data_IF_376538473259
#
_entry.id   IF_376538473259
#
_cell.length_a   1.000
_cell.length_b   1.000
_cell.length_c   1.000
_cell.angle_alpha   90.00
_cell.angle_beta   90.00
_cell.angle_gamma   90.00
#
_symmetry.space_group_name_H-M   'P 1'
#
loop_
_entity.id
_entity.type
_entity.pdbx_description
1 polymer ?
#
# COMPACT_ATOMS: atom_id res chain seq x y z
N UNK A 1 -8.68 -11.72 8.03
CA UNK A 1 -9.20 -10.73 8.82
C UNK A 1 -10.11 -9.49 8.32
N UNK A 2 -10.91 -9.06 9.26
CA UNK A 2 -11.61 -7.83 9.16
C UNK A 2 -11.55 -6.76 9.13
N UNK A 3 -10.56 -6.10 8.09
CA UNK A 3 -9.77 -4.82 8.36
C UNK A 3 -11.89 -3.47 8.07
N UNK A 4 -12.70 -4.15 7.58
CA UNK A 4 -13.61 -3.13 7.39
C UNK A 4 -14.58 -2.94 8.59
N UNK A 5 -14.31 -3.70 9.92
CA UNK A 5 -15.04 -4.06 11.27
C UNK A 5 -14.86 -2.31 11.68
N UNK A 6 -14.09 -1.59 12.07
CA UNK A 6 -13.65 -0.36 12.24
C UNK A 6 -13.19 0.86 11.10
N UNK A 7 -13.25 1.92 11.39
CA UNK A 7 -12.26 3.41 10.80
C UNK A 7 -11.12 2.92 10.41
N UNK A 8 -10.77 2.84 12.26
CA UNK A 8 -9.41 2.36 12.64
C UNK A 8 -8.39 1.35 11.56
N UNK A 9 -9.07 0.01 11.29
CA UNK A 9 -8.59 -0.89 11.25
C UNK A 9 -8.95 -0.87 9.67
N UNK A 10 -9.64 0.11 9.68
CA UNK A 10 -10.04 0.59 7.73
C UNK A 10 -8.87 1.26 6.97
N UNK A 11 -8.24 1.89 7.75
CA UNK A 11 -7.49 3.13 7.87
C UNK A 11 -5.73 2.41 7.95
N UNK A 12 -5.67 1.78 8.79
CA UNK A 12 -4.32 0.64 8.79
C UNK A 12 -4.57 -0.41 8.15
N UNK A 13 -5.40 -0.71 7.16
CA UNK A 13 -5.27 -1.66 6.21
C UNK A 13 -3.56 -2.40 5.76
N UNK A 14 -2.72 -0.86 5.16
CA UNK A 14 -1.36 -1.10 5.05
C UNK A 14 -0.50 -1.75 5.74
N UNK A 15 -0.52 -1.04 6.88
CA UNK A 15 0.04 -1.15 8.27
C UNK A 15 -0.06 -2.79 8.80
N UNK A 16 -1.07 -3.02 8.94
CA UNK A 16 -1.48 -4.32 9.19
C UNK A 16 -1.19 -5.77 8.19
N UNK A 17 -0.19 -5.74 7.52
CA UNK A 17 0.29 -6.73 6.50
C UNK A 17 -0.15 -6.19 5.29
N UNK A 18 0.09 -5.07 4.54
CA UNK A 18 0.32 -4.63 3.41
C UNK A 18 1.65 -4.19 2.90
N UNK A 19 1.66 -2.89 2.05
CA UNK A 19 2.78 -2.56 1.84
C UNK A 19 3.42 -1.15 2.72
N UNK A 20 3.83 -2.11 4.22
CA UNK A 20 4.59 -0.81 4.70
C UNK A 20 5.39 -1.15 5.70
N UNK A 21 6.42 -0.83 6.49
CA UNK A 21 7.35 -1.18 7.37
C UNK A 21 6.45 -0.52 8.33
N UNK A 22 5.86 -1.40 9.44
CA UNK A 22 5.35 -1.20 10.60
C UNK A 22 5.81 -1.86 11.50
N UNK A 23 6.12 -0.84 13.13
CA UNK A 23 6.29 -1.05 14.26
C UNK A 23 5.04 -0.59 15.02
N UNK A 24 5.21 -1.50 16.23
CA UNK A 24 4.29 -1.70 17.18
C UNK A 24 4.80 -1.49 18.63
N UNK A 25 4.78 -0.40 19.35
CA UNK A 25 5.09 0.13 20.51
C UNK A 25 4.08 -0.79 21.48
N UNK A 26 4.77 -1.07 22.60
CA UNK A 26 3.67 -1.37 23.53
C UNK A 26 3.95 -0.92 24.58
N UNK A 27 3.17 -0.18 25.32
CA UNK A 27 3.18 0.47 26.55
C UNK A 27 2.52 -0.08 27.55
N UNK A 28 3.59 -0.04 28.84
CA UNK A 28 2.78 -1.29 29.86
C UNK A 28 2.97 -0.60 30.93
N UNK A 29 2.41 -0.97 32.24
CA UNK A 29 2.77 -0.32 33.70
C UNK A 29 3.46 -1.67 34.63
N UNK A 30 4.25 -1.18 35.42
CA UNK A 30 5.22 -2.03 36.25
C UNK A 30 4.28 -2.56 37.26
N UNK A 31 3.31 -2.21 37.76
CA UNK A 31 2.41 -2.01 39.09
C UNK A 31 1.66 -3.32 39.22
N UNK A 32 1.62 -3.96 39.91
CA UNK A 32 0.84 -5.94 40.04
C UNK A 32 -0.65 -5.26 39.84
N UNK A 33 -1.14 -4.15 39.95
CA UNK A 33 -2.49 -4.01 39.92
C UNK A 33 -2.91 -4.04 38.27
N UNK A 34 -2.10 -3.77 37.28
CA UNK A 34 -2.59 -4.05 35.95
C UNK A 34 -1.17 -5.03 35.36
N UNK A 35 -1.07 -6.57 36.29
CA UNK A 35 -0.49 -7.14 35.20
C UNK A 35 -1.53 -8.06 34.42
N UNK A 36 -2.80 -7.99 34.99
CA UNK A 36 -3.19 -8.99 33.82
C UNK A 36 -3.39 -7.86 32.55
N UNK A 37 -3.76 -6.58 32.64
CA UNK A 37 -3.59 -5.80 31.17
C UNK A 37 -2.59 -5.65 30.19
N UNK A 38 -1.38 -5.55 31.59
CA UNK A 38 -0.12 -5.75 30.66
C UNK A 38 0.23 -7.42 30.01
N UNK A 39 -0.28 -8.56 30.56
CA UNK A 39 0.11 -9.80 29.60
C UNK A 39 -0.99 -9.79 28.66
N UNK A 40 -2.28 -8.77 28.66
CA UNK A 40 -3.15 -9.09 27.61
C UNK A 40 -2.62 -7.85 26.55
N UNK A 41 -1.85 -7.17 26.65
CA UNK A 41 -1.16 -5.94 25.90
C UNK A 41 0.58 -6.84 25.58
N UNK A 42 0.94 -7.16 25.84
CA UNK A 42 2.20 -8.59 25.18
C UNK A 42 1.79 -9.48 24.54
N UNK A 43 0.48 -10.23 25.18
CA UNK A 43 -0.04 -11.43 24.08
C UNK A 43 -0.78 -10.49 22.80
N UNK A 44 -1.02 -9.37 22.57
CA UNK A 44 -1.51 -8.89 21.60
C UNK A 44 0.10 -8.43 20.38
N UNK A 45 0.68 -7.95 21.10
CA UNK A 45 2.34 -7.18 20.67
C UNK A 45 2.98 -8.99 20.04
N UNK A 46 2.73 -9.73 20.68
CA UNK A 46 3.75 -10.61 20.32
C UNK A 46 2.60 -11.55 18.88
N UNK A 47 1.41 -11.08 19.13
CA UNK A 47 0.59 -11.87 17.86
C UNK A 47 0.76 -10.47 16.41
N UNK A 48 0.78 -9.46 17.17
CA UNK A 48 1.25 -8.14 15.93
C UNK A 48 2.78 -8.06 15.30
N UNK A 49 3.36 -9.01 16.37
CA UNK A 49 5.16 -9.17 15.31
C UNK A 49 4.95 -10.09 14.79
N UNK A 50 3.50 -11.37 14.17
CA UNK A 50 3.72 -12.53 13.60
C UNK A 50 3.25 -11.53 12.06
N UNK A 51 2.52 -10.45 12.28
CA UNK A 51 2.11 -10.16 10.75
C UNK A 51 3.08 -9.81 9.56
N UNK A 52 3.40 -10.75 8.82
CA UNK A 52 4.56 -9.96 7.50
C UNK A 52 3.93 -9.35 6.18
N UNK A 53 4.57 -8.13 6.40
CA UNK A 53 4.21 -7.46 5.65
C UNK A 53 4.79 -7.26 4.54
N UNK A 54 4.09 -7.30 2.94
CA UNK A 54 4.46 -7.57 2.08
C UNK A 54 5.53 -6.21 1.45
N UNK A 55 6.63 -6.22 1.55
CA UNK A 55 7.20 -4.49 1.30
C UNK A 55 7.48 -4.74 -0.41
N UNK A 56 6.71 -3.98 -1.10
CA UNK A 56 7.03 -4.19 -2.48
C UNK A 56 7.97 -2.71 -3.06
N UNK A 57 9.02 -2.82 -3.07
CA UNK A 57 9.75 -1.64 -3.44
C UNK A 57 9.77 -1.35 -5.15
N UNK A 58 8.97 0.33 -4.94
CA UNK A 58 9.04 0.63 -6.51
C UNK A 58 7.65 0.61 -7.24
N UNK A 59 6.57 0.00 -6.52
CA UNK A 59 5.43 0.27 -7.80
C UNK A 59 4.53 0.99 -6.11
N UNK A 60 4.18 2.14 -7.00
CA UNK A 60 2.96 2.70 -6.30
C UNK A 60 2.02 2.10 -7.36
N UNK A 61 1.27 1.18 -7.19
CA UNK A 61 0.35 0.95 -8.61
C UNK A 61 -0.54 2.34 -9.02
N UNK A 62 -0.63 3.13 -8.84
CA UNK A 62 -0.86 4.55 -9.03
C UNK A 62 -0.06 5.21 -10.34
N UNK A 63 1.02 5.14 -9.95
CA UNK A 63 2.69 5.65 -10.57
C UNK A 63 2.48 4.68 -11.33
N UNK A 64 2.35 3.22 -11.30
CA UNK A 64 2.78 2.37 -12.22
C UNK A 64 1.54 2.35 -13.65
N UNK A 65 0.68 3.00 -12.84
CA UNK A 65 -1.00 3.07 -14.12
C UNK A 65 -0.78 4.20 -14.81
N UNK A 66 -0.35 5.45 -14.21
CA UNK A 66 0.22 6.80 -14.90
C UNK A 66 1.25 6.65 -16.00
N UNK A 67 2.49 5.76 -15.83
CA UNK A 67 3.54 5.44 -16.59
C UNK A 67 2.68 4.70 -17.29
N UNK A 68 2.22 3.49 -17.82
CA UNK A 68 1.50 3.19 -18.64
C UNK A 68 0.36 4.46 -19.36
N UNK A 69 -0.31 4.48 -19.06
CA UNK A 69 -1.38 5.52 -19.61
C UNK A 69 -0.36 6.55 -20.54
N UNK A 70 0.86 7.23 -19.95
CA UNK A 70 1.44 8.26 -20.56
C UNK A 70 2.55 7.57 -21.96
N UNK A 71 2.75 6.60 -21.45
CA UNK A 71 3.76 5.58 -22.64
C UNK A 71 2.33 5.26 -23.91
N UNK A 72 1.54 4.36 -23.70
CA UNK A 72 0.33 4.68 -24.54
C UNK A 72 -0.14 5.78 -25.27
N UNK A 73 -0.30 7.14 -24.82
CA UNK A 73 -0.36 8.66 -25.20
C UNK A 73 0.53 8.82 -25.87
N UNK A 74 1.88 8.49 -25.24
CA UNK A 74 2.85 8.54 -26.13
C UNK A 74 3.14 7.74 -27.86
N UNK A 75 2.92 6.29 -27.56
CA UNK A 75 2.66 5.91 -28.77
C UNK A 75 1.65 5.81 -29.69
N UNK A 76 0.35 6.19 -29.04
CA UNK A 76 -0.22 6.45 -30.19
C UNK A 76 -0.28 8.25 -31.23
N UNK A 77 -0.14 8.39 -29.83
CA UNK A 77 0.32 10.26 -30.52
C UNK A 77 1.19 9.83 -31.99
N UNK A 78 2.20 9.73 -31.72
CA UNK A 78 3.31 8.93 -32.72
C UNK A 78 2.92 8.21 -33.56
N UNK A 79 2.07 7.22 -33.97
CA UNK A 79 1.29 7.10 -34.74
C UNK A 79 0.14 7.45 -35.56
N UNK A 80 -0.75 8.52 -34.97
CA UNK A 80 -1.11 9.98 -35.71
C UNK A 80 -0.22 10.80 -36.27
N UNK A 81 0.57 11.11 -35.80
CA UNK A 81 1.04 12.01 -36.36
C UNK A 81 2.03 11.34 -37.85
N UNK A 82 2.38 9.94 -37.69
CA UNK A 82 3.18 9.71 -38.75
C UNK A 82 1.65 9.19 -39.74
N UNK A 83 0.69 8.71 -39.59
CA UNK A 83 -0.50 8.53 -40.45
C UNK A 83 -0.79 9.73 -41.36
N UNK A 84 -1.10 10.99 -39.78
CA UNK A 84 -1.45 12.47 -40.69
C UNK A 84 -0.12 13.27 -41.51
N UNK A 85 1.21 12.67 -41.88
CA UNK A 85 2.20 12.80 -42.53
C UNK A 85 1.70 11.78 -44.03
N UNK A 86 1.52 11.06 -43.83
CA UNK A 86 0.96 10.27 -45.07
C UNK A 86 -0.25 10.47 -45.89
N UNK A 87 -1.44 11.17 -45.19
CA UNK A 87 -2.16 11.77 -45.83
C UNK A 87 -1.87 13.12 -46.62
N UNK A 88 -1.14 13.53 -45.92
CA UNK A 88 -0.74 14.99 -46.79
C UNK A 88 0.59 14.71 -47.98
N UNK A 89 1.10 13.43 -47.94
CA UNK A 89 1.79 13.53 -49.03
C UNK A 89 0.84 12.29 -49.84
N UNK A 90 -0.55 12.31 -49.88
CA UNK A 90 -1.34 11.83 -51.36
C UNK A 90 -2.22 12.11 -51.51
N UNK A 91 -2.28 13.76 -51.41
CA UNK A 91 -2.95 15.42 -52.07
C UNK A 91 -2.26 15.73 -53.17
#
# INVERSE_FOLDING_TARGET
VSYRNSALTWLLRDSLGGNSKTFLVANISPAEQDFQESVSTLRYASKANRIQSVLTVGNDPRKRIIYKMNEEIRTLNSLVSSLTEKVQEQD
#
